data_IF_157533053268
#
_entry.id   IF_157533053268
#
_cell.length_a   1.000
_cell.length_b   1.000
_cell.length_c   1.000
_cell.angle_alpha   90.00
_cell.angle_beta   90.00
_cell.angle_gamma   90.00
#
_symmetry.space_group_name_H-M   'P 1'
#
loop_
_entity.id
_entity.type
_entity.pdbx_description
1 polymer ?
#
# COMPACT_ATOMS: atom_id res chain seq x y z
N UNK A 1 16.77 65.25 28.07
CA UNK A 1 16.08 65.61 27.23
C UNK A 1 16.62 64.76 25.84
N UNK A 2 16.07 63.49 26.19
CA UNK A 2 14.37 63.19 25.78
C UNK A 2 13.61 63.47 24.54
N UNK A 3 12.98 61.97 23.56
CA UNK A 3 11.67 62.49 23.22
C UNK A 3 11.83 62.69 21.89
N UNK A 4 11.52 61.99 20.10
CA UNK A 4 10.78 61.19 20.12
C UNK A 4 10.85 60.54 18.30
N UNK A 5 10.67 59.12 18.44
CA UNK A 5 10.13 58.77 17.00
C UNK A 5 9.64 59.52 15.68
N UNK A 6 9.97 59.20 14.59
CA UNK A 6 9.68 57.98 13.88
C UNK A 6 10.07 58.83 12.46
N UNK A 7 10.54 57.33 11.63
CA UNK A 7 9.90 56.69 10.28
C UNK A 7 10.69 55.34 9.45
N UNK A 8 10.29 54.28 8.89
CA UNK A 8 10.80 53.29 8.39
C UNK A 8 11.36 53.81 6.54
N UNK A 9 12.47 52.86 6.49
CA UNK A 9 12.16 52.15 4.72
C UNK A 9 13.31 51.00 5.08
N UNK A 10 12.79 50.07 4.84
CA UNK A 10 13.94 48.88 4.43
C UNK A 10 14.41 48.91 3.09
N UNK A 11 15.50 48.65 2.95
CA UNK A 11 16.31 48.35 1.72
C UNK A 11 16.61 46.49 1.98
N UNK A 12 15.89 46.10 0.89
CA UNK A 12 16.10 44.53 0.67
C UNK A 12 16.83 44.54 -0.26
N UNK A 13 18.13 43.55 -0.20
CA UNK A 13 18.85 42.25 -0.69
C UNK A 13 18.60 41.63 -1.09
N UNK A 14 17.79 41.43 -1.85
CA UNK A 14 17.25 40.55 -3.10
C UNK A 14 18.96 39.89 -3.16
N UNK A 15 19.66 38.57 -2.83
CA UNK A 15 20.56 37.53 -3.22
C UNK A 15 19.23 36.58 -4.93
N UNK A 16 19.73 37.41 -5.88
CA UNK A 16 19.41 36.76 -7.05
C UNK A 16 19.50 35.49 -7.00
N UNK A 17 18.60 34.43 -6.80
CA UNK A 17 18.17 32.92 -7.01
C UNK A 17 18.67 32.56 -8.29
N UNK A 18 20.01 32.21 -8.70
CA UNK A 18 20.25 31.61 -10.51
C UNK A 18 18.97 31.19 -10.92
N UNK A 19 18.33 31.06 -11.58
CA UNK A 19 17.09 30.79 -12.63
C UNK A 19 18.11 29.10 -12.86
N UNK A 20 17.95 28.16 -12.50
CA UNK A 20 18.65 26.41 -13.44
C UNK A 20 17.12 25.74 -13.50
N UNK A 21 16.38 26.04 -14.29
CA UNK A 21 15.56 25.25 -14.91
C UNK A 21 16.27 23.90 -14.46
N UNK A 22 15.52 23.11 -13.59
CA UNK A 22 15.87 21.22 -14.12
C UNK A 22 14.84 21.21 -14.94
N UNK A 23 14.72 21.09 -16.39
CA UNK A 23 14.07 20.23 -17.26
C UNK A 23 14.48 19.09 -17.49
N UNK A 24 13.77 17.98 -16.33
CA UNK A 24 13.45 16.15 -16.22
C UNK A 24 13.18 15.93 -14.89
N UNK A 25 11.82 15.17 -14.82
CA UNK A 25 11.10 14.90 -16.01
C UNK A 25 9.76 14.50 -15.67
N UNK A 26 8.52 14.73 -15.71
CA UNK A 26 7.30 14.19 -15.90
C UNK A 26 6.23 14.68 -15.33
N UNK A 27 6.64 15.72 -14.10
CA UNK A 27 5.64 16.27 -13.24
C UNK A 27 5.14 18.05 -14.03
N UNK A 28 3.88 17.97 -14.57
CA UNK A 28 3.26 18.87 -15.38
C UNK A 28 3.37 19.95 -14.14
N UNK A 29 3.35 21.47 -14.64
CA UNK A 29 3.02 22.67 -13.40
C UNK A 29 1.14 22.48 -12.57
N UNK A 30 0.25 21.94 -13.04
CA UNK A 30 -0.87 21.74 -12.38
C UNK A 30 -0.84 20.53 -10.79
N UNK A 31 0.50 19.54 -11.39
CA UNK A 31 0.45 18.29 -10.46
C UNK A 31 1.55 18.82 -9.47
N UNK A 32 2.58 19.86 -9.82
CA UNK A 32 3.19 20.61 -8.78
C UNK A 32 2.43 20.98 -7.73
N UNK A 33 1.33 22.17 -8.29
CA UNK A 33 0.84 22.77 -7.75
C UNK A 33 0.00 21.74 -6.24
N UNK A 34 -0.51 21.05 -6.62
CA UNK A 34 -1.36 19.93 -6.19
C UNK A 34 -0.23 19.33 -4.35
N UNK A 35 1.00 18.95 -5.25
CA UNK A 35 1.90 18.06 -4.53
C UNK A 35 2.17 19.23 -3.43
N UNK A 36 2.68 20.39 -3.71
CA UNK A 36 3.05 21.49 -2.68
C UNK A 36 1.38 22.04 -1.39
N UNK A 37 0.64 21.20 -1.51
CA UNK A 37 -0.20 21.68 -0.55
C UNK A 37 -0.19 20.51 0.52
N UNK A 38 0.19 19.35 0.15
CA UNK A 38 0.16 18.21 1.07
C UNK A 38 1.67 17.65 1.62
N UNK A 39 2.74 18.42 0.93
CA UNK A 39 4.38 18.07 1.28
C UNK A 39 5.00 19.16 0.25
N UNK A 40 6.30 19.12 1.36
CA UNK A 40 7.07 19.87 1.29
C UNK A 40 7.98 20.12 -0.02
N UNK A 41 8.62 21.23 -0.21
CA UNK A 41 9.64 21.30 -2.03
C UNK A 41 10.77 20.03 -1.99
N UNK A 42 11.61 19.63 -0.78
CA UNK A 42 12.20 18.61 -0.57
C UNK A 42 11.55 17.31 -0.84
N UNK A 43 10.62 16.95 0.20
CA UNK A 43 9.97 15.13 -0.23
C UNK A 43 9.32 14.98 -1.55
N UNK A 44 9.59 16.35 -2.28
CA UNK A 44 8.46 16.24 -3.74
C UNK A 44 9.85 16.22 -4.78
N UNK A 45 10.89 16.87 -4.37
CA UNK A 45 12.42 15.80 -5.13
C UNK A 45 12.58 14.40 -4.93
N UNK A 46 12.64 13.98 -3.97
CA UNK A 46 12.85 12.96 -3.28
C UNK A 46 11.66 11.39 -3.95
N UNK A 47 10.16 11.83 -4.07
CA UNK A 47 9.37 11.56 -5.01
C UNK A 47 9.58 11.24 -6.34
N UNK A 48 10.32 12.04 -7.06
CA UNK A 48 10.86 12.15 -8.68
C UNK A 48 12.07 10.71 -8.36
N UNK A 49 13.04 10.82 -7.12
CA UNK A 49 13.91 10.25 -7.30
C UNK A 49 14.38 8.38 -7.10
N UNK A 50 12.95 7.81 -6.69
CA UNK A 50 12.28 6.57 -6.18
C UNK A 50 11.68 6.04 -7.58
N UNK A 51 11.34 6.83 -8.34
CA UNK A 51 10.54 5.84 -9.64
C UNK A 51 11.75 6.12 -10.88
N UNK A 52 11.99 5.26 -11.12
CA UNK A 52 13.20 4.60 -12.12
C UNK A 52 12.05 4.46 -13.38
N UNK A 53 12.12 4.72 -14.61
CA UNK A 53 11.01 4.56 -15.52
C UNK A 53 10.95 3.63 -16.65
N UNK A 54 12.03 2.37 -16.00
CA UNK A 54 12.26 1.25 -16.00
C UNK A 54 11.09 0.55 -15.79
N UNK A 55 10.62 0.31 -14.12
CA UNK A 55 9.56 -0.41 -13.71
C UNK A 55 8.57 0.06 -14.30
N UNK A 56 7.76 1.25 -14.76
CA UNK A 56 7.07 1.60 -15.49
C UNK A 56 6.79 0.87 -16.67
N UNK A 57 7.86 1.23 -17.32
CA UNK A 57 7.31 -0.08 -18.78
C UNK A 57 7.07 -1.15 -18.95
N UNK A 58 8.23 -1.93 -18.09
CA UNK A 58 7.94 -3.51 -17.69
C UNK A 58 6.24 -3.69 -17.75
N UNK A 59 5.85 -3.22 -16.48
CA UNK A 59 4.07 -2.82 -16.19
C UNK A 59 3.11 -2.73 -17.38
N UNK A 60 3.66 -1.72 -18.00
CA UNK A 60 2.84 -1.25 -19.40
C UNK A 60 2.75 -2.60 -20.73
N UNK A 61 4.27 -3.04 -20.75
CA UNK A 61 4.46 -3.86 -21.21
C UNK A 61 3.73 -5.46 -21.48
N UNK A 62 3.79 -5.92 -20.14
CA UNK A 62 2.89 -7.03 -19.82
C UNK A 62 1.15 -6.85 -20.25
N UNK A 63 1.30 -5.17 -19.48
CA UNK A 63 -0.42 -5.01 -19.86
C UNK A 63 -1.01 -4.29 -21.44
N UNK A 64 -0.19 -4.25 -22.34
CA UNK A 64 -0.21 -3.32 -23.36
C UNK A 64 -0.36 -4.60 -24.40
N UNK A 65 0.46 -5.92 -23.83
CA UNK A 65 0.22 -7.10 -24.80
C UNK A 65 -1.25 -7.72 -25.17
N UNK A 66 -2.19 -7.58 -24.34
CA UNK A 66 -3.60 -8.52 -24.45
C UNK A 66 -4.34 -7.24 -25.37
N UNK A 67 -4.53 -6.77 -27.05
CA UNK A 67 -5.74 -6.55 -27.29
C UNK A 67 -5.52 -6.65 -29.20
N UNK A 68 -5.29 -7.77 -29.19
CA UNK A 68 -5.65 -8.98 -30.45
C UNK A 68 -6.11 -10.64 -30.54
N UNK A 69 -7.07 -11.00 -29.59
CA UNK A 69 -7.63 -12.05 -30.13
C UNK A 69 -9.25 -12.24 -29.60
N UNK A 70 -9.80 -11.38 -30.25
CA UNK A 70 -11.50 -11.71 -30.94
C UNK A 70 -11.51 -13.05 -31.95
N UNK A 71 -11.15 -14.15 -31.59
CA UNK A 71 -11.77 -14.96 -33.15
C UNK A 71 -12.44 -16.41 -31.73
N UNK A 72 -14.02 -16.01 -32.22
CA UNK A 72 -14.77 -16.93 -32.36
C UNK A 72 -14.86 -18.09 -32.10
N UNK A 73 -14.85 -18.82 -31.02
CA UNK A 73 -14.80 -20.12 -30.45
C UNK A 73 -15.69 -20.49 -29.30
N UNK A 74 -17.02 -20.55 -29.62
CA UNK A 74 -17.88 -21.33 -29.33
C UNK A 74 -17.56 -23.12 -29.16
N UNK A 75 -16.69 -23.15 -28.16
CA UNK A 75 -16.46 -24.61 -27.78
C UNK A 75 -16.44 -24.51 -26.07
N UNK A 76 -17.72 -25.32 -26.31
CA UNK A 76 -18.10 -26.13 -24.50
C UNK A 76 -16.29 -26.66 -23.67
N UNK A 77 -16.50 -25.41 -23.14
CA UNK A 77 -14.97 -26.20 -21.81
C UNK A 77 -16.22 -26.51 -20.81
N UNK A 78 -16.11 -28.36 -20.13
CA UNK A 78 -17.26 -28.42 -19.09
C UNK A 78 -16.80 -27.38 -18.07
N UNK A 79 -18.08 -27.10 -17.72
CA UNK A 79 -17.80 -26.17 -16.22
C UNK A 79 -17.15 -27.52 -14.94
N UNK A 80 -15.96 -27.29 -15.07
CA UNK A 80 -15.05 -27.56 -13.90
C UNK A 80 -16.44 -27.58 -12.33
N UNK A 81 -16.88 -28.41 -12.05
CA UNK A 81 -17.88 -27.92 -11.02
C UNK A 81 -17.40 -27.50 -10.10
N UNK A 82 -17.66 -26.60 -9.11
CA UNK A 82 -16.88 -25.95 -8.28
C UNK A 82 -17.20 -27.05 -7.00
N UNK A 83 -16.05 -27.99 -6.26
CA UNK A 83 -15.61 -28.39 -5.55
C UNK A 83 -16.15 -27.79 -4.61
N UNK A 84 -16.86 -28.42 -3.58
CA UNK A 84 -16.88 -27.31 -2.42
C UNK A 84 -15.33 -27.46 -1.89
N UNK A 85 -15.00 -26.33 -1.64
CA UNK A 85 -13.75 -26.01 -0.90
C UNK A 85 -14.17 -27.05 0.25
N UNK A 86 -13.25 -27.88 0.04
CA UNK A 86 -13.56 -28.38 1.49
C UNK A 86 -12.71 -28.02 2.38
N UNK A 87 -13.65 -27.60 3.60
CA UNK A 87 -13.08 -27.05 4.82
C UNK A 87 -11.64 -27.82 5.32
N UNK A 88 -10.23 -27.98 4.38
CA UNK A 88 -9.44 -28.20 5.57
C UNK A 88 -9.83 -27.05 6.74
N UNK A 89 -10.38 -28.17 7.92
CA UNK A 89 -9.78 -28.01 9.49
C UNK A 89 -8.62 -27.67 9.73
N UNK A 90 -7.64 -26.97 9.29
CA UNK A 90 -6.92 -26.51 9.90
C UNK A 90 -7.69 -24.44 10.51
N UNK A 91 -7.41 -25.24 11.87
CA UNK A 91 -8.10 -24.96 13.19
C UNK A 91 -7.78 -22.86 12.62
N UNK A 92 -9.08 -22.32 12.32
CA UNK A 92 -8.84 -20.64 12.03
C UNK A 92 -9.44 -19.98 13.56
N UNK A 93 -8.65 -19.31 14.05
CA UNK A 93 -8.92 -18.98 15.06
C UNK A 93 -8.91 -17.22 14.70
N UNK A 94 -9.16 -16.59 13.78
CA UNK A 94 -9.78 -15.12 13.34
C UNK A 94 -8.41 -14.70 13.74
N UNK A 95 -8.73 -12.91 13.74
CA UNK A 95 -7.61 -12.36 14.42
C UNK A 95 -7.39 -12.72 16.15
N UNK A 96 -7.14 -13.78 16.61
CA UNK A 96 -7.35 -14.20 18.03
C UNK A 96 -6.61 -13.01 19.45
N UNK A 97 -6.28 -12.49 18.96
CA UNK A 97 -5.14 -11.42 19.62
C UNK A 97 -5.51 -10.15 19.59
N UNK A 98 -6.60 -9.87 18.72
CA UNK A 98 -7.14 -8.22 18.01
C UNK A 98 -8.22 -8.24 17.79
N UNK A 99 -8.81 -7.45 17.28
CA UNK A 99 -10.28 -7.56 16.87
C UNK A 99 -10.51 -8.10 15.32
N UNK A 100 -11.19 -8.75 15.14
CA UNK A 100 -11.57 -9.14 13.54
C UNK A 100 -11.93 -7.91 13.28
N UNK A 101 -12.29 -6.98 13.35
CA UNK A 101 -13.34 -5.61 12.84
C UNK A 101 -12.34 -4.32 12.91
N UNK A 102 -12.37 -3.42 12.21
CA UNK A 102 -11.80 -2.05 12.41
C UNK A 102 -13.01 -1.29 11.54
N UNK A 103 -13.57 -0.57 12.50
CA UNK A 103 -14.81 0.09 12.13
C UNK A 103 -15.66 -0.91 11.01
N UNK A 104 -15.72 -0.67 9.62
CA UNK A 104 -16.38 -1.10 8.38
C UNK A 104 -15.59 -1.69 7.98
N UNK A 105 -14.21 -1.97 8.25
CA UNK A 105 -13.40 -2.97 7.13
C UNK A 105 -13.23 -4.53 8.11
N UNK A 106 -14.05 -5.31 7.26
CA UNK A 106 -13.86 -6.66 8.25
C UNK A 106 -12.27 -7.27 7.64
N UNK A 107 -11.24 -7.96 8.78
CA UNK A 107 -10.13 -8.36 8.93
C UNK A 107 -10.50 -10.08 9.16
N UNK A 108 -11.18 -10.41 9.14
CA UNK A 108 -11.87 -11.91 10.01
C UNK A 108 -10.87 -12.62 8.73
N UNK A 109 -11.61 -12.65 7.29
CA UNK A 109 -11.30 -13.28 6.04
C UNK A 109 -9.50 -13.61 5.76
N UNK A 110 -9.18 -12.25 6.49
CA UNK A 110 -7.36 -11.86 6.21
C UNK A 110 -6.77 -12.82 7.19
N UNK A 111 -7.65 -12.59 8.51
CA UNK A 111 -6.58 -13.60 9.55
C UNK A 111 -6.52 -15.23 9.41
N UNK A 112 -8.05 -15.36 9.04
CA UNK A 112 -8.47 -16.96 8.80
C UNK A 112 -7.47 -17.25 7.50
N UNK A 113 -7.19 -16.38 6.67
CA UNK A 113 -6.00 -17.11 5.49
C UNK A 113 -4.80 -17.10 5.95
N UNK A 114 -4.59 -16.31 7.25
CA UNK A 114 -3.01 -15.91 7.81
C UNK A 114 -3.02 -17.25 8.38
N UNK A 115 -3.74 -17.30 8.79
CA UNK A 115 -4.11 -18.96 9.91
C UNK A 115 -4.05 -20.43 9.12
N UNK A 116 -4.15 -19.97 8.14
CA UNK A 116 -3.92 -21.24 7.14
C UNK A 116 -2.78 -21.38 6.25
N UNK A 117 -2.23 -19.79 6.26
CA UNK A 117 -0.54 -20.04 5.80
C UNK A 117 0.10 -20.10 6.65
N UNK A 118 0.15 -20.18 8.22
CA UNK A 118 0.78 -20.46 9.33
C UNK A 118 1.06 -21.85 10.03
N UNK A 119 0.07 -22.59 8.73
CA UNK A 119 -0.18 -24.41 9.36
C UNK A 119 1.07 -25.09 8.46
N UNK A 120 1.09 -26.30 9.68
CA UNK A 120 2.03 -27.53 9.20
C UNK A 120 1.81 -28.27 7.70
N UNK A 121 0.84 -27.61 7.26
CA UNK A 121 0.45 -27.82 6.11
C UNK A 121 1.36 -27.14 4.74
N UNK A 122 1.16 -26.01 5.19
CA UNK A 122 2.08 -24.95 4.53
C UNK A 122 3.48 -24.95 4.18
N UNK A 123 3.30 -24.90 2.91
CA UNK A 123 5.10 -24.57 2.45
C UNK A 123 5.71 -23.66 1.91
N UNK A 124 4.86 -22.08 2.49
CA UNK A 124 5.79 -20.40 2.26
C UNK A 124 6.11 -20.46 3.33
N UNK A 125 6.98 -19.48 2.83
CA UNK A 125 8.00 -18.68 4.25
C UNK A 125 6.96 -18.11 4.88
N UNK A 126 7.29 -17.66 6.20
CA UNK A 126 6.68 -16.78 7.56
C UNK A 126 6.67 -15.69 6.21
N UNK A 127 7.77 -14.73 6.27
CA UNK A 127 7.95 -13.44 5.35
C UNK A 127 6.95 -13.28 4.32
N UNK A 128 6.73 -14.08 3.68
CA UNK A 128 5.45 -14.33 2.69
C UNK A 128 3.91 -14.27 3.11
N UNK A 129 3.96 -15.17 4.15
CA UNK A 129 2.59 -15.44 4.85
C UNK A 129 2.37 -14.13 5.44
N UNK A 130 2.94 -13.00 5.69
CA UNK A 130 3.03 -11.83 6.70
C UNK A 130 2.63 -10.88 5.70
N UNK A 131 3.28 -11.26 4.73
CA UNK A 131 3.03 -9.80 3.58
C UNK A 131 1.60 -9.98 2.89
N UNK A 132 1.32 -11.13 2.37
CA UNK A 132 0.08 -11.43 2.00
C UNK A 132 -0.82 -11.04 2.82
N UNK A 133 -0.56 -11.15 4.51
CA UNK A 133 -1.81 -10.71 5.85
C UNK A 133 -1.95 -9.17 5.09
N UNK A 134 -0.57 -8.71 5.42
CA UNK A 134 -0.61 -7.35 5.40
C UNK A 134 -1.66 -6.67 4.23
N UNK A 135 -1.15 -7.34 2.88
CA UNK A 135 -1.79 -6.40 1.76
C UNK A 135 -3.30 -7.28 2.04
N UNK A 136 -4.02 -8.27 2.14
CA UNK A 136 -5.86 -8.23 2.52
C UNK A 136 -6.31 -7.28 3.87
N UNK A 137 -5.45 -7.23 4.68
CA UNK A 137 -5.80 -5.85 5.13
C UNK A 137 -5.75 -4.88 4.90
N UNK A 138 -4.95 -3.92 4.06
CA UNK A 138 -5.07 -2.69 3.61
C UNK A 138 -5.76 -2.79 2.35
N UNK A 139 -6.55 -3.73 1.74
CA UNK A 139 -7.09 -4.05 0.58
C UNK A 139 -8.60 -4.10 1.45
N UNK A 140 -8.99 -4.67 2.50
CA UNK A 140 -10.46 -4.74 3.17
C UNK A 140 -9.93 -3.35 3.59
N UNK A 141 -9.41 -2.20 4.23
CA UNK A 141 -9.25 -0.94 4.76
C UNK A 141 -9.80 -0.23 3.21
N UNK A 142 -9.34 -0.23 1.78
CA UNK A 142 -9.63 0.19 0.69
C UNK A 142 -10.91 0.17 0.22
N UNK A 143 -11.65 -1.17 0.74
CA UNK A 143 -13.12 -1.67 0.45
C UNK A 143 -14.40 -0.99 0.76
N UNK A 144 -13.92 -0.83 2.17
CA UNK A 144 -14.35 -0.52 3.36
C UNK A 144 -14.60 1.05 3.07
N UNK A 145 -13.42 1.80 3.31
CA UNK A 145 -13.16 3.49 3.21
C UNK A 145 -13.01 3.73 1.74
N UNK A 146 -14.12 3.87 0.38
CA UNK A 146 -13.37 4.30 -0.73
C UNK A 146 -13.09 5.23 -1.03
N UNK A 147 -14.12 6.21 -0.04
CA UNK A 147 -13.86 7.83 -0.65
C UNK A 147 -13.85 9.00 1.21
N UNK A 148 -13.70 7.89 2.24
CA UNK A 148 -13.08 8.37 3.14
C UNK A 148 -11.33 8.33 3.64
N UNK A 149 -10.94 9.63 2.72
CA UNK A 149 -9.54 9.02 3.20
C UNK A 149 -8.80 9.19 4.53
N UNK A 150 -9.01 9.91 5.53
CA UNK A 150 -9.21 10.01 6.59
C UNK A 150 -9.37 8.86 7.57
N UNK A 151 -10.64 7.76 7.43
CA UNK A 151 -10.62 7.00 7.86
C UNK A 151 -10.08 5.55 7.05
N UNK A 152 -9.56 5.97 6.29
CA UNK A 152 -8.81 5.00 4.95
C UNK A 152 -7.54 4.82 5.77
N UNK A 153 -7.29 5.85 5.72
CA UNK A 153 -5.30 6.27 6.55
C UNK A 153 -5.36 5.67 8.13
N UNK A 154 -6.32 5.76 8.74
CA UNK A 154 -6.08 5.52 9.81
C UNK A 154 -6.42 3.93 9.86
N UNK A 155 -7.61 3.37 8.84
CA UNK A 155 -7.43 1.84 8.72
C UNK A 155 -5.91 1.47 8.61
N UNK A 156 -5.36 1.57 7.60
CA UNK A 156 -4.03 1.22 7.25
C UNK A 156 -2.72 1.12 8.00
N UNK A 157 -2.79 2.74 9.10
CA UNK A 157 -2.38 2.69 10.13
C UNK A 157 -2.46 0.73 11.03
N UNK A 158 -3.80 0.99 11.31
CA UNK A 158 -4.27 -0.44 12.12
C UNK A 158 -3.64 -1.68 11.21
N UNK A 159 -4.14 -1.60 10.15
CA UNK A 159 -3.19 -2.66 9.62
C UNK A 159 -1.85 -3.07 9.14
N UNK A 160 -1.15 -1.87 9.53
CA UNK A 160 0.21 -1.95 9.78
C UNK A 160 0.89 -2.75 11.27
N UNK A 161 -0.08 -2.26 11.84
CA UNK A 161 0.15 -2.50 13.56
C UNK A 161 -0.20 -4.30 13.74
N UNK A 162 -1.01 -4.25 13.03
CA UNK A 162 -1.14 -6.14 12.93
C UNK A 162 -0.25 -6.68 12.68
N UNK A 163 0.29 -6.29 10.97
CA UNK A 163 1.51 -6.92 10.67
C UNK A 163 2.37 -6.71 11.33
N UNK A 164 3.34 -5.84 11.92
CA UNK A 164 3.78 -5.52 12.91
C UNK A 164 4.07 -6.57 14.01
N UNK A 165 2.76 -6.76 14.98
CA UNK A 165 2.41 -7.56 15.46
C UNK A 165 2.69 -9.26 15.34
N UNK A 166 2.45 -9.72 13.82
CA UNK A 166 2.98 -11.13 13.29
C UNK A 166 4.25 -11.16 13.45
N UNK A 167 5.12 -9.82 12.71
CA UNK A 167 6.20 -10.02 12.57
C UNK A 167 7.07 -9.68 13.53
N UNK A 168 6.61 -9.44 14.67
CA UNK A 168 7.67 -9.38 16.06
C UNK A 168 7.71 -10.58 16.58
N UNK A 169 5.94 -11.74 16.68
CA UNK A 169 5.85 -12.22 17.75
C UNK A 169 4.69 -13.99 17.17
N UNK A 170 5.10 -13.54 15.95
CA UNK A 170 3.98 -14.73 15.40
C UNK A 170 5.24 -15.45 14.76
N UNK A 171 6.70 -15.46 14.88
CA UNK A 171 7.34 -16.88 14.79
C UNK A 171 7.24 -17.74 15.71
N UNK A 172 6.50 -18.04 17.03
CA UNK A 172 6.26 -18.59 17.70
C UNK A 172 5.29 -19.52 17.50
N UNK A 173 3.86 -18.91 16.29
CA UNK A 173 2.71 -19.70 16.38
C UNK A 173 3.16 -20.15 14.87
N UNK A 174 4.21 -20.06 13.89
CA UNK A 174 4.71 -20.46 12.84
C UNK A 174 4.81 -21.69 12.90
N UNK A 175 4.01 -22.81 12.36
CA UNK A 175 3.67 -24.23 12.11
C UNK A 175 4.28 -24.90 10.72
N UNK A 176 4.07 -23.95 9.44
CA UNK A 176 4.63 -24.27 8.23
C UNK A 176 5.82 -24.40 7.95
N UNK A 177 6.26 -25.66 7.16
CA UNK A 177 7.68 -25.59 6.06
C UNK A 177 8.24 -25.03 5.61
N UNK A 178 8.30 -23.59 5.64
CA UNK A 178 9.18 -22.76 5.27
C UNK A 178 9.81 -22.41 6.12
N UNK A 179 10.60 -20.99 5.59
CA UNK A 179 11.57 -20.81 6.70
C UNK A 179 10.89 -19.83 7.65
N UNK A 180 10.81 -19.53 9.17
CA UNK A 180 10.30 -18.68 9.69
C UNK A 180 11.63 -17.88 10.19
N UNK A 181 11.40 -17.14 8.96
CA UNK A 181 12.16 -15.58 9.01
C UNK A 181 11.35 -14.46 9.36
#
# INVERSE_FOLDING_TARGET
MMLLASTAAGASAATAASTASPTGGDITKKQHDVLLRNFTPQEIVELDAISSQAEIQEIVRLTGGSSSLRLAQTSAIPQASAAPLAAATDETNGCSYSPDQWGRADFKPTCDDHDRCYSSTSFVDRLDCDTVFLSGLTASCTRAYPTEMIRRNACLGVADVYYYAVRNAGGAFYEGQGLNN
#
